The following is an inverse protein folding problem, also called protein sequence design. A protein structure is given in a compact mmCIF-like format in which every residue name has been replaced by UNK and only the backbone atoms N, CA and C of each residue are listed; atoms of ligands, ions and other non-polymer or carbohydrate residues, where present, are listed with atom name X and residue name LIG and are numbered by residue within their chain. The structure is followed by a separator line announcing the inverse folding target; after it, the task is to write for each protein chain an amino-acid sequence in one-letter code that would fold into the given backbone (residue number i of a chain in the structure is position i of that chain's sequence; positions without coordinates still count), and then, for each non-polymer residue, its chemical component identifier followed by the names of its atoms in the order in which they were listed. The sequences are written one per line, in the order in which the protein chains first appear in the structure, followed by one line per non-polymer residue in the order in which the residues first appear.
data_IF_459469763901
#
_entry.id   IF_459469763901
#
_cell.length_a   1.000
_cell.length_b   1.000
_cell.length_c   1.000
_cell.angle_alpha   90.00
_cell.angle_beta   90.00
_cell.angle_gamma   90.00
#
_symmetry.space_group_name_H-M   'P 1'
#
loop_
_entity.id
_entity.type
_entity.pdbx_description
1 polymer ?
#
# COMPACT_ATOMS: atom_id res chain seq x y z
N UNK A 1 -5.49 -27.22 -16.18
CA UNK A 1 -4.63 -27.12 -15.12
C UNK A 1 -4.60 -25.64 -14.74
N UNK A 2 -4.95 -24.74 -14.35
CA UNK A 2 -4.88 -23.71 -14.16
C UNK A 2 -3.33 -23.63 -13.48
N UNK A 3 -2.49 -22.26 -14.31
CA UNK A 3 -1.59 -21.75 -14.14
C UNK A 3 -1.25 -21.35 -12.70
N UNK A 4 -0.23 -21.49 -11.52
CA UNK A 4 -0.23 -21.02 -10.72
C UNK A 4 -0.09 -19.78 -10.65
N UNK A 5 -0.63 -18.68 -9.85
CA UNK A 5 -0.47 -17.01 -10.24
C UNK A 5 0.95 -17.04 -9.52
N UNK A 6 1.54 -16.35 -9.95
CA UNK A 6 2.74 -15.77 -9.43
C UNK A 6 3.22 -14.97 -8.55
N UNK A 7 3.72 -14.41 -7.37
CA UNK A 7 3.86 -13.52 -6.62
C UNK A 7 4.44 -12.20 -7.18
N UNK A 8 3.40 -11.10 -6.50
CA UNK A 8 3.38 -9.89 -7.31
C UNK A 8 4.83 -9.39 -5.86
N UNK A 9 5.19 -8.70 -6.40
CA UNK A 9 6.07 -7.70 -5.28
C UNK A 9 4.99 -6.74 -5.41
N UNK A 10 5.25 -6.07 -3.75
CA UNK A 10 5.05 -5.17 -3.19
C UNK A 10 5.86 -4.61 -2.49
N UNK A 11 5.66 -3.17 -2.10
CA UNK A 11 6.53 -2.61 -1.05
C UNK A 11 6.55 -2.50 0.15
N UNK A 12 5.12 -2.83 0.54
CA UNK A 12 5.25 -3.34 2.18
C UNK A 12 4.08 -3.76 2.82
N UNK A 13 3.75 -4.20 3.50
CA UNK A 13 2.15 -4.73 4.13
C UNK A 13 1.89 -3.30 4.68
N UNK A 14 0.35 -3.04 4.79
CA UNK A 14 -0.09 -2.07 5.14
C UNK A 14 0.13 -2.71 6.80
N UNK A 15 -0.04 -1.34 7.72
CA UNK A 15 -0.07 -1.67 8.87
C UNK A 15 -1.45 -1.10 9.41
N UNK A 16 -2.38 -0.66 8.56
CA UNK A 16 -3.51 -1.01 8.74
C UNK A 16 -4.23 -1.61 7.94
N UNK A 17 -4.80 -2.81 8.44
CA UNK A 17 -5.99 -3.53 7.32
C UNK A 17 -7.13 -3.73 7.43
N UNK A 18 -7.71 -2.55 7.93
CA UNK A 18 -9.66 -2.51 8.34
C UNK A 18 -9.72 -0.99 7.94
N UNK A 19 -10.59 -0.79 7.18
CA UNK A 19 -11.54 0.21 6.85
C UNK A 19 -13.20 0.13 6.91
N UNK A 20 -13.42 1.01 8.16
CA UNK A 20 -14.95 0.86 8.42
C UNK A 20 -15.70 2.36 7.92
N UNK A 21 -17.37 2.21 7.95
CA UNK A 21 -17.72 3.25 7.91
C UNK A 21 -17.72 3.97 9.69
N UNK A 22 -17.80 5.18 9.62
CA UNK A 22 -17.98 5.96 10.74
C UNK A 22 -19.10 5.55 11.57
N UNK A 23 -19.51 4.77 12.88
CA UNK A 23 -20.60 4.61 13.50
C UNK A 23 -21.21 3.41 13.48
N UNK A 24 -21.33 2.45 12.19
CA UNK A 24 -21.13 1.13 12.11
C UNK A 24 -20.73 0.52 12.97
N UNK A 25 -21.41 -0.39 13.84
CA UNK A 25 -21.11 -1.69 14.49
C UNK A 25 -20.04 -2.57 13.38
N UNK A 26 -19.43 -3.37 14.02
CA UNK A 26 -18.34 -4.36 13.12
C UNK A 26 -19.58 -5.54 12.62
N UNK A 27 -20.59 -5.62 14.16
CA UNK A 27 -21.83 -7.36 13.72
C UNK A 27 -22.77 -6.49 12.85
N UNK A 28 -22.84 -5.24 12.52
CA UNK A 28 -23.77 -4.65 11.27
C UNK A 28 -23.58 -4.57 10.09
N UNK A 29 -22.36 -4.66 9.65
CA UNK A 29 -21.21 -4.36 8.87
C UNK A 29 -21.10 -5.86 7.89
N UNK A 30 -21.30 -5.24 6.14
CA UNK A 30 -20.58 -6.27 5.51
C UNK A 30 -19.15 -5.51 4.75
N UNK A 31 -18.69 -6.76 4.83
CA UNK A 31 -17.40 -6.52 4.27
C UNK A 31 -17.08 -7.01 2.70
N UNK A 32 -16.28 -5.96 2.14
CA UNK A 32 -15.58 -6.73 1.18
C UNK A 32 -13.70 -6.70 1.17
N UNK A 33 -13.36 -7.50 0.51
CA UNK A 33 -11.59 -7.79 0.55
C UNK A 33 -11.40 -7.54 -0.70
N UNK A 34 -10.10 -6.50 0.00
CA UNK A 34 -9.10 -6.18 -0.72
C UNK A 34 -7.69 -6.88 -0.76
N UNK A 35 -6.85 -7.92 -1.65
CA UNK A 35 -5.69 -8.28 -1.40
C UNK A 35 -4.55 -6.78 -1.31
N UNK A 36 -3.58 -7.46 -1.28
CA UNK A 36 -3.02 -6.81 -0.88
C UNK A 36 -2.08 -6.14 -2.24
N UNK A 37 -1.64 -7.14 -2.96
CA UNK A 37 -1.49 -6.85 -4.09
C UNK A 37 -1.92 -5.93 -4.88
N UNK A 38 -3.38 -6.01 -5.23
CA UNK A 38 -4.51 -4.98 -5.11
C UNK A 38 -4.21 -3.47 -4.70
N UNK A 39 -4.14 -3.40 -3.13
CA UNK A 39 -3.61 -2.16 -2.78
C UNK A 39 -2.34 -1.63 -3.16
N UNK A 40 -1.40 -2.21 -3.31
CA UNK A 40 -0.24 -2.07 -3.83
C UNK A 40 -0.60 -1.79 -5.65
N UNK A 41 -1.17 -2.41 -6.07
CA UNK A 41 -1.93 -1.61 -7.67
C UNK A 41 -2.61 -0.18 -7.75
N UNK A 42 -3.03 0.07 -6.35
CA UNK A 42 -3.55 1.37 -6.30
C UNK A 42 -2.80 2.37 -6.05
N UNK A 43 -1.94 2.20 -4.90
CA UNK A 43 -0.75 2.74 -4.64
C UNK A 43 0.06 3.31 -5.90
N UNK A 44 0.65 2.62 -7.04
CA UNK A 44 1.48 2.73 -7.40
C UNK A 44 0.51 3.34 -9.25
N UNK A 45 -0.49 3.10 -9.46
CA UNK A 45 -1.61 3.70 -10.23
C UNK A 45 -2.16 5.11 -9.81
N UNK A 46 -3.14 5.17 -8.96
CA UNK A 46 -3.78 6.03 -8.29
C UNK A 46 -3.41 7.03 -7.45
N UNK A 47 -2.52 6.60 -6.28
CA UNK A 47 -1.51 7.61 -5.55
C UNK A 47 -0.34 8.22 -6.40
N UNK A 48 0.05 6.83 -7.11
CA UNK A 48 1.73 8.17 -7.89
C UNK A 48 1.79 7.94 -9.14
N UNK A 49 0.57 7.59 -9.67
CA UNK A 49 0.18 8.13 -10.85
C UNK A 49 1.15 7.62 -12.17
N UNK A 50 1.33 6.12 -11.94
CA UNK A 50 2.16 5.48 -12.82
C UNK A 50 1.62 4.63 -14.10
N UNK A 51 1.72 4.45 -15.31
CA UNK A 51 1.36 4.16 -15.96
C UNK A 51 1.22 2.48 -15.72
N UNK A 52 0.28 1.98 -16.69
CA UNK A 52 0.41 0.39 -16.05
C UNK A 52 1.51 -0.12 -16.00
N UNK A 53 2.33 0.04 -17.66
CA UNK A 53 3.75 -0.66 -17.63
C UNK A 53 4.93 -0.66 -16.99
N UNK A 54 4.82 1.25 -16.19
CA UNK A 54 5.50 0.96 -15.21
C UNK A 54 5.38 0.43 -14.03
N UNK A 55 3.90 0.43 -13.85
CA UNK A 55 3.79 0.06 -12.27
C UNK A 55 3.32 -1.83 -12.57
N UNK A 56 3.33 -2.30 -13.42
CA UNK A 56 3.54 -3.69 -13.64
C UNK A 56 4.71 -4.06 -13.40
N UNK A 57 5.62 -3.52 -13.77
CA UNK A 57 7.36 -3.74 -14.24
C UNK A 57 7.64 -4.25 -12.72
N UNK A 58 6.77 -2.71 -12.16
CA UNK A 58 7.40 -2.70 -10.28
C UNK A 58 6.93 -3.71 -9.45
N UNK A 59 5.62 -4.30 -10.12
CA UNK A 59 5.04 -5.47 -9.63
C UNK A 59 5.63 -6.93 -10.07
N UNK A 60 6.39 -7.04 -11.00
CA UNK A 60 6.88 -8.00 -11.65
C UNK A 60 5.34 -8.93 -12.62
N UNK A 61 4.94 -7.99 -12.92
CA UNK A 61 3.79 -8.36 -14.06
C UNK A 61 3.57 -7.49 -15.30
N UNK A 62 2.89 -8.34 -16.34
CA UNK A 62 2.67 -7.44 -17.30
C UNK A 62 1.63 -6.68 -17.64
N UNK A 63 1.90 -5.68 -18.28
CA UNK A 63 0.96 -4.71 -18.01
C UNK A 63 -0.55 -4.92 -18.39
N UNK A 64 -0.69 -6.44 -19.08
CA UNK A 64 -2.42 -6.66 -19.02
C UNK A 64 -2.64 -7.52 -17.68
N UNK A 65 -1.49 -7.92 -17.40
CA UNK A 65 -2.10 -8.81 -15.75
C UNK A 65 -1.87 -7.71 -14.84
N UNK A 66 -0.97 -6.54 -14.73
CA UNK A 66 -1.27 -5.22 -13.90
C UNK A 66 -2.71 -4.61 -14.31
N UNK A 67 -3.64 -4.46 -15.39
CA UNK A 67 -4.88 -4.10 -15.63
C UNK A 67 -5.54 -4.86 -15.25
N UNK A 68 -5.77 -5.88 -14.91
CA UNK A 68 -6.70 -6.79 -14.63
C UNK A 68 -6.61 -6.66 -13.11
N UNK A 69 -5.54 -6.41 -12.76
CA UNK A 69 -4.90 -6.27 -10.32
C UNK A 69 -5.85 -4.77 -10.37
N UNK A 70 -5.77 -3.70 -11.22
CA UNK A 70 -6.04 -2.56 -11.44
C UNK A 70 -7.77 -2.66 -11.37
N UNK A 71 -8.22 -2.64 -12.23
CA UNK A 71 -9.42 -2.62 -12.03
C UNK A 71 -10.64 -3.35 -10.88
N UNK A 72 -9.86 -4.79 -10.83
CA UNK A 72 -10.90 -5.37 -9.71
C UNK A 72 -10.99 -4.49 -8.25
N UNK A 73 -9.36 -3.92 -8.02
CA UNK A 73 -9.44 -3.37 -6.96
C UNK A 73 -9.99 -2.08 -7.20
N UNK A 74 -10.00 -1.44 -8.17
CA UNK A 74 -11.04 0.33 -8.27
C UNK A 74 -12.55 -0.57 -7.62
N UNK A 75 -12.67 -1.82 -8.24
CA UNK A 75 -13.86 -2.41 -7.85
C UNK A 75 -14.64 -2.29 -6.80
N UNK A 76 -13.59 -2.69 -6.05
CA UNK A 76 -13.58 -3.52 -4.75
C UNK A 76 -14.17 -2.24 -3.77
N UNK A 77 -13.10 -1.45 -3.98
CA UNK A 77 -13.03 -0.04 -3.43
C UNK A 77 -14.15 0.72 -3.57
N UNK A 78 -14.81 1.27 -4.54
CA UNK A 78 -15.90 1.48 -5.60
C UNK A 78 -17.22 0.42 -4.82
N UNK A 79 -17.33 -0.72 -4.54
CA UNK A 79 -18.48 -1.28 -3.63
C UNK A 79 -18.33 -0.71 -2.42
N UNK A 80 -17.34 -1.04 -2.00
CA UNK A 80 -17.24 -0.64 0.09
C UNK A 80 -17.61 1.01 -0.15
N UNK A 81 -17.00 1.85 -1.08
CA UNK A 81 -17.73 3.48 -0.59
C UNK A 81 -19.58 3.61 -0.72
N UNK A 82 -19.56 2.88 -1.89
CA UNK A 82 -21.09 3.72 -2.76
C UNK A 82 -22.29 2.63 -1.65
N UNK A 83 -21.66 1.23 -0.86
CA UNK A 83 -22.28 0.41 -0.30
C UNK A 83 -22.81 0.53 1.28
N UNK A 84 -21.44 1.40 1.82
CA UNK A 84 -21.03 1.33 2.71
C UNK A 84 -20.59 -0.24 3.74
N UNK A 85 -19.59 -0.19 2.81
CA UNK A 85 -19.38 -1.84 2.97
C UNK A 85 -17.76 -1.56 3.73
N UNK A 86 -17.24 -2.35 4.66
CA UNK A 86 -15.94 -2.48 5.40
C UNK A 86 -15.01 -2.91 4.16
N UNK A 87 -13.50 -2.27 3.86
CA UNK A 87 -13.10 -2.76 3.70
C UNK A 87 -11.43 -3.93 4.36
N UNK A 88 -11.66 -5.07 4.16
CA UNK A 88 -10.47 -5.73 4.99
C UNK A 88 -9.58 -6.26 3.30
N UNK A 89 -8.50 -5.79 4.25
CA UNK A 89 -6.75 -6.02 3.99
C UNK A 89 -6.56 -7.23 4.20
N UNK A 90 -6.09 -7.76 3.08
CA UNK A 90 -5.30 -9.29 3.41
C UNK A 90 -5.65 -10.17 2.38
N UNK A 91 -4.66 -11.43 2.20
CA UNK A 91 -4.57 -12.03 1.30
C UNK A 91 -3.83 -11.98 -0.20
N UNK A 92 -4.07 -12.58 -1.23
CA UNK A 92 -3.50 -12.41 -2.27
C UNK A 92 -2.25 -12.90 -2.52
N UNK A 93 -1.40 -12.90 -3.63
CA UNK A 93 -0.49 -13.18 -4.36
C UNK A 93 0.93 -12.32 -4.25
N UNK A 94 1.39 -11.72 -3.21
CA UNK A 94 2.42 -11.28 -3.16
C UNK A 94 4.02 -11.55 -2.29
N UNK A 95 5.17 -10.83 -2.27
CA UNK A 95 6.53 -10.96 -2.07
C UNK A 95 6.34 -9.33 -1.52
N UNK A 96 7.02 -9.56 -0.13
CA UNK A 96 7.27 -8.10 0.33
C UNK A 96 8.55 -7.67 -0.22
N UNK A 97 9.15 -6.53 -0.90
CA UNK A 97 10.32 -5.98 -1.23
C UNK A 97 10.20 -4.78 -0.66
N UNK A 98 10.92 -4.81 1.11
CA UNK A 98 10.87 -4.06 1.86
C UNK A 98 12.10 -3.24 1.34
N UNK A 99 11.83 -2.14 0.54
CA UNK A 99 12.73 -0.73 0.98
C UNK A 99 12.56 0.04 2.25
N UNK A 100 13.55 0.12 3.48
CA UNK A 100 13.28 0.80 4.02
C UNK A 100 13.37 2.56 3.53
N UNK A 101 12.59 3.17 4.71
CA UNK A 101 12.84 4.58 3.71
C UNK A 101 13.83 5.68 5.08
N UNK A 102 14.83 6.28 3.99
CA UNK A 102 16.17 6.64 4.57
C UNK A 102 15.35 8.27 4.90
N UNK A 103 15.99 8.74 6.07
CA UNK A 103 15.65 9.84 6.99
C UNK A 103 16.92 10.64 6.96
N UNK A 104 17.31 11.75 6.83
CA UNK A 104 18.02 12.60 7.07
C UNK A 104 17.70 13.90 8.25
N UNK A 105 17.79 13.79 9.34
CA UNK A 105 17.68 15.56 10.13
C UNK A 105 19.12 16.47 9.26
N UNK A 106 18.05 17.31 9.01
CA UNK A 106 18.88 19.10 8.81
C UNK A 106 19.36 19.82 9.84
N UNK A 107 19.33 19.64 11.27
CA UNK A 107 19.68 20.20 12.57
C UNK A 107 21.23 19.14 12.90
N UNK A 108 20.92 18.06 12.94
CA UNK A 108 22.37 17.01 13.37
C UNK A 108 23.00 16.52 12.36
N UNK A 109 22.53 16.06 11.16
CA UNK A 109 22.73 15.31 9.89
C UNK A 109 22.64 13.41 10.76
N UNK A 110 21.97 13.15 11.61
CA UNK A 110 21.81 12.10 12.11
C UNK A 110 21.14 11.11 10.69
N UNK A 111 21.45 10.17 10.35
CA UNK A 111 20.83 9.25 9.18
C UNK A 111 20.40 8.10 9.83
N UNK A 112 19.03 7.60 9.51
CA UNK A 112 18.31 6.76 10.00
C UNK A 112 17.48 6.26 8.92
N UNK A 113 17.13 4.95 9.29
CA UNK A 113 16.00 4.07 8.45
C UNK A 113 14.68 4.08 8.98
N UNK A 114 13.49 4.38 8.47
CA UNK A 114 12.26 4.37 8.86
C UNK A 114 11.61 2.75 8.00
N UNK A 115 10.98 1.86 8.77
CA UNK A 115 9.91 1.00 8.33
C UNK A 115 8.96 1.90 7.19
N UNK A 116 8.75 0.98 6.15
CA UNK A 116 7.17 1.13 5.22
C UNK A 116 6.13 1.13 6.32
N UNK A 117 4.78 2.27 6.15
CA UNK A 117 3.56 1.93 6.50
C UNK A 117 3.62 2.89 7.88
N UNK A 118 4.95 3.02 8.49
CA UNK A 118 4.54 3.99 9.94
C UNK A 118 4.59 5.12 9.80
N UNK A 119 4.15 5.84 8.68
CA UNK A 119 4.09 7.15 8.15
C UNK A 119 5.50 8.29 8.35
N UNK A 120 5.23 9.40 8.65
CA UNK A 120 6.73 10.27 8.25
C UNK A 120 7.14 10.21 9.96
N UNK A 121 8.13 10.31 9.76
CA UNK A 121 8.75 10.39 11.50
C UNK A 121 8.32 12.10 11.79
N UNK A 122 8.02 12.30 12.88
CA UNK A 122 7.89 13.54 13.70
C UNK A 122 8.59 14.24 13.89
N UNK A 123 10.46 13.92 14.60
CA UNK A 123 11.11 14.44 14.87
C UNK A 123 12.57 13.31 14.52
N UNK A 124 13.50 13.99 14.80
CA UNK A 124 14.87 12.64 14.69
C UNK A 124 14.97 12.20 16.08
N UNK A 125 15.67 11.09 16.12
CA UNK A 125 15.42 9.97 17.16
C UNK A 125 16.60 10.42 18.03
N UNK A 126 18.27 10.70 17.50
CA UNK A 126 18.59 11.80 18.01
C UNK A 126 19.06 12.86 18.63
N UNK A 127 18.49 14.18 18.03
CA UNK A 127 18.42 15.64 18.70
C UNK A 127 17.18 15.99 18.63
N UNK A 128 15.78 15.22 18.36
CA UNK A 128 14.49 15.94 18.37
C UNK A 128 14.17 16.77 17.52
N UNK A 129 14.99 17.49 16.66
CA UNK A 129 14.73 18.31 15.73
C UNK A 129 13.74 17.89 14.57
N UNK A 130 12.58 18.64 14.17
CA UNK A 130 11.82 18.27 13.48
C UNK A 130 11.79 18.63 11.72
N UNK A 131 13.25 19.12 11.75
CA UNK A 131 13.38 19.12 10.32
C UNK A 131 14.41 18.06 9.53
N UNK A 132 13.33 17.01 9.04
CA UNK A 132 14.28 16.17 8.27
C UNK A 132 13.36 16.16 7.09
N UNK A 133 14.50 15.21 6.21
CA UNK A 133 13.72 15.24 4.77
C UNK A 133 14.27 13.53 4.68
N UNK A 134 13.66 13.32 3.40
CA UNK A 134 13.97 11.43 3.05
C UNK A 134 15.39 11.62 2.04
N UNK A 135 15.97 11.00 2.04
CA UNK A 135 16.48 10.63 1.12
C UNK A 135 16.54 9.40 -0.04
N UNK A 136 16.52 9.62 -1.25
CA UNK A 136 16.32 8.44 -2.36
C UNK A 136 14.82 8.41 -2.70
#
# INVERSE_FOLDING_TARGET
MARPQKDRFVTCDPAISYFKPRGVPLRQIEEVRLTIDQMEALRLADLEGLSQEEAGARMGVSRATFGRIIQRARRVVAEALIHGKAILLEGGNYQVKSTNRHFVCDSCDHHWDVGCGTGRPAQCPACGGGELHRVG
#
